data_IF_649349753714
#
_entry.id   IF_649349753714
#
_cell.length_a   1.000
_cell.length_b   1.000
_cell.length_c   1.000
_cell.angle_alpha   90.00
_cell.angle_beta   90.00
_cell.angle_gamma   90.00
#
_symmetry.space_group_name_H-M   'P 1'
#
loop_
_entity.id
_entity.type
_entity.pdbx_description
1 polymer ?
#
# COMPACT_ATOMS: atom_id res chain seq x y z
N UNK A 1 10.48 -27.95 6.11
CA UNK A 1 8.93 -27.18 6.25
C UNK A 1 9.07 -26.42 5.52
N UNK A 2 9.01 -26.28 3.97
CA UNK A 2 9.17 -25.08 3.11
C UNK A 2 7.11 -24.90 2.98
N UNK A 3 6.97 -23.53 3.74
CA UNK A 3 5.55 -23.26 4.01
C UNK A 3 5.45 -22.34 2.10
N UNK A 4 5.23 -22.97 1.07
CA UNK A 4 4.77 -22.92 0.18
C UNK A 4 3.43 -21.80 0.09
N UNK A 5 3.69 -20.32 1.09
CA UNK A 5 2.95 -19.45 0.83
C UNK A 5 3.42 -18.82 0.01
N UNK A 6 2.87 -18.49 -1.25
CA UNK A 6 3.17 -17.18 -2.35
C UNK A 6 3.15 -16.08 -1.38
N UNK A 7 4.02 -15.43 -2.04
CA UNK A 7 4.42 -13.94 -0.93
C UNK A 7 3.11 -13.33 -1.01
N UNK A 8 2.69 -13.14 0.06
CA UNK A 8 1.46 -11.72 0.39
C UNK A 8 2.42 -10.36 -0.03
N UNK A 9 1.99 -9.58 -1.27
CA UNK A 9 2.57 -8.65 -1.78
C UNK A 9 2.08 -7.61 -0.32
N UNK A 10 3.08 -7.08 -0.50
CA UNK A 10 2.97 -6.14 0.69
C UNK A 10 1.97 -5.32 0.65
N UNK A 11 1.55 -4.22 1.66
CA UNK A 11 0.47 -3.07 1.59
C UNK A 11 0.86 -2.03 2.51
N UNK A 12 0.08 -0.88 2.15
CA UNK A 12 0.05 0.16 2.56
C UNK A 12 -1.91 0.51 3.02
N UNK A 13 -2.12 0.69 3.60
CA UNK A 13 -3.50 1.56 4.20
C UNK A 13 -3.74 2.72 3.97
N UNK A 14 -4.14 3.69 3.25
CA UNK A 14 -4.30 5.08 3.41
C UNK A 14 -5.77 5.66 3.47
N UNK A 15 -5.93 6.58 4.63
CA UNK A 15 -7.29 7.01 4.97
C UNK A 15 -8.46 7.14 3.85
N UNK A 16 -9.54 7.37 4.43
CA UNK A 16 -10.52 7.43 3.65
C UNK A 16 -10.33 8.64 2.93
N UNK A 17 -9.69 9.61 3.54
CA UNK A 17 -9.90 11.01 2.76
C UNK A 17 -9.19 10.97 1.93
N UNK A 18 -8.13 10.58 1.27
CA UNK A 18 -6.80 10.18 0.54
C UNK A 18 -7.34 9.29 -0.70
N UNK A 19 -8.01 8.28 -0.90
CA UNK A 19 -9.13 7.17 -1.95
C UNK A 19 -9.43 7.99 -3.10
N UNK A 20 -10.01 8.97 -3.15
CA UNK A 20 -10.41 9.86 -3.83
C UNK A 20 -9.42 10.35 -4.75
N UNK A 21 -8.22 10.94 -4.89
CA UNK A 21 -7.02 11.54 -4.94
C UNK A 21 -6.27 10.52 -5.64
N UNK A 22 -6.03 9.51 -4.82
CA UNK A 22 -4.66 8.20 -5.23
C UNK A 22 -5.56 7.59 -6.12
N UNK A 23 -6.81 6.88 -6.51
CA UNK A 23 -7.47 6.29 -7.26
C UNK A 23 -7.75 6.90 -8.87
N UNK A 24 -6.97 8.52 -9.01
CA UNK A 24 -7.02 9.06 -10.22
C UNK A 24 -5.62 9.27 -10.01
N UNK A 25 -4.82 8.59 -9.77
CA UNK A 25 -3.34 8.36 -10.26
C UNK A 25 -2.21 9.00 -9.22
N UNK A 26 -3.22 10.21 -8.16
CA UNK A 26 -2.48 11.03 -7.19
C UNK A 26 -1.53 9.64 -6.62
N UNK A 27 -0.26 10.55 -5.90
CA UNK A 27 0.82 10.20 -5.12
C UNK A 27 0.49 10.19 -3.82
N UNK A 28 0.42 9.04 -3.36
CA UNK A 28 0.46 8.74 -1.61
C UNK A 28 1.76 9.78 -0.87
N UNK A 29 0.65 10.26 0.39
CA UNK A 29 2.43 10.86 1.07
C UNK A 29 2.07 10.12 2.25
N UNK A 30 3.11 10.15 3.11
CA UNK A 30 3.17 9.36 4.80
C UNK A 30 1.91 9.80 5.45
N UNK A 31 1.55 10.92 5.44
CA UNK A 31 0.57 11.21 6.53
C UNK A 31 -0.93 11.48 6.03
N UNK A 32 -0.83 10.59 4.92
CA UNK A 32 -2.11 9.67 4.60
C UNK A 32 -2.01 8.12 4.75
N UNK A 33 -1.02 7.86 5.13
CA UNK A 33 -0.98 6.15 5.60
C UNK A 33 -0.95 6.10 6.80
N UNK A 34 -2.67 5.19 7.45
CA UNK A 34 -2.72 4.88 8.54
C UNK A 34 -2.21 3.46 9.24
N UNK A 35 -1.84 2.46 7.99
CA UNK A 35 -1.11 1.51 8.29
C UNK A 35 -0.06 0.70 7.16
N UNK A 36 1.10 -0.06 7.54
CA UNK A 36 1.89 -0.34 5.99
C UNK A 36 2.37 -1.25 7.32
N UNK A 37 2.95 -2.42 6.14
CA UNK A 37 3.59 -3.42 6.15
C UNK A 37 5.29 -3.10 6.53
N UNK A 38 5.71 -3.36 7.66
CA UNK A 38 6.69 -2.55 8.41
C UNK A 38 8.26 -2.66 7.60
N UNK A 39 8.18 -4.02 6.75
CA UNK A 39 9.43 -4.70 6.24
C UNK A 39 9.41 -4.13 4.63
N UNK A 40 8.47 -2.80 4.20
CA UNK A 40 8.65 -2.49 2.70
C UNK A 40 9.86 -1.70 2.75
N UNK A 41 10.41 -1.76 1.83
CA UNK A 41 11.70 -1.37 1.19
C UNK A 41 11.70 -0.38 -0.02
N UNK A 42 12.79 0.69 0.30
CA UNK A 42 13.04 1.83 -1.16
C UNK A 42 12.92 1.23 -1.80
N UNK A 43 11.89 1.93 -2.94
CA UNK A 43 11.87 1.44 -4.16
C UNK A 43 11.05 -0.48 -4.81
N UNK A 44 10.83 -1.00 -3.61
CA UNK A 44 9.45 -1.75 -3.84
C UNK A 44 8.05 -1.74 -4.36
N UNK A 45 7.22 -2.46 -5.53
CA UNK A 45 5.96 -2.40 -5.61
C UNK A 45 4.94 -3.00 -4.54
N UNK A 46 4.07 -1.68 -4.27
CA UNK A 46 3.16 -2.38 -2.81
C UNK A 46 1.74 -1.96 -3.25
N UNK A 47 0.83 -2.58 -2.97
CA UNK A 47 -1.07 -2.79 -2.72
C UNK A 47 -1.22 -1.41 -2.04
N UNK A 48 -1.81 -0.66 -2.57
CA UNK A 48 -2.01 0.75 -1.84
C UNK A 48 -3.78 0.14 -1.67
N UNK A 49 -4.25 0.13 -0.61
CA UNK A 49 -5.49 -0.69 0.20
C UNK A 49 -6.56 0.62 0.68
N UNK A 50 -7.95 0.78 1.23
CA UNK A 50 -8.48 1.34 1.58
C UNK A 50 -8.99 0.40 3.38
N UNK A 51 -9.35 1.48 4.36
CA UNK A 51 -9.75 0.23 5.53
C UNK A 51 -10.47 -0.58 5.72
N UNK A 52 -10.77 -0.79 4.22
CA UNK A 52 -11.85 -2.12 4.41
C UNK A 52 -11.13 -3.06 3.25
N UNK A 53 -9.80 -3.41 3.02
CA UNK A 53 -8.43 -3.71 1.99
C UNK A 53 -9.02 -3.86 0.72
N UNK A 54 -9.77 -3.09 0.29
CA UNK A 54 -10.34 -2.67 -1.52
C UNK A 54 -9.05 -2.28 -1.64
N UNK A 55 -8.39 -2.70 -3.01
CA UNK A 55 -7.31 -2.53 -3.95
C UNK A 55 -7.52 -1.32 -4.42
N UNK A 56 -7.15 -0.08 -4.19
CA UNK A 56 -7.19 1.54 -5.02
C UNK A 56 -6.40 1.37 -6.03
N UNK A 57 -5.27 1.29 -6.47
CA UNK A 57 -3.98 0.95 -6.71
C UNK A 57 -2.78 -0.05 -6.41
N UNK A 58 -1.62 -0.58 -7.24
CA UNK A 58 0.01 -0.50 -6.80
C UNK A 58 0.38 1.01 -7.18
N UNK A 59 1.68 1.38 -6.15
CA UNK A 59 2.88 2.37 -5.99
C UNK A 59 4.54 1.71 -5.86
N UNK A 60 4.83 2.59 -6.23
CA UNK A 60 6.56 2.12 -5.95
C UNK A 60 6.67 3.16 -4.43
N UNK A 61 7.37 2.06 -3.46
CA UNK A 61 7.57 2.95 -2.24
C UNK A 61 8.67 3.84 -2.30
N UNK A 62 8.93 4.90 -2.10
CA UNK A 62 9.79 5.79 -2.04
C UNK A 62 10.18 6.70 -0.03
N UNK A 63 10.78 6.11 0.53
CA UNK A 63 11.02 6.25 1.89
C UNK A 63 11.92 7.66 2.14
#
# INVERSE_FOLDING_TARGET
MSDSRTPRRKKMVISDAAVPFVARGGRVYGRQVIAADLDIADGEEVLVVDRNDRIITTARAVL
#
